data_IF_749204690534
#
_entry.id   IF_749204690534
#
_cell.length_a   1.000
_cell.length_b   1.000
_cell.length_c   1.000
_cell.angle_alpha   90.00
_cell.angle_beta   90.00
_cell.angle_gamma   90.00
#
_symmetry.space_group_name_H-M   'P 1'
#
loop_
_entity.id
_entity.type
_entity.pdbx_description
1 polymer ?
#
# COMPACT_ATOMS: atom_id res chain seq x y z
N UNK A 1 -10.04 9.02 -14.49
CA UNK A 1 -8.79 7.99 -14.95
C UNK A 1 -8.90 7.31 -13.31
N UNK A 2 -8.04 6.03 -13.66
CA UNK A 2 -7.78 5.43 -12.52
C UNK A 2 -6.74 5.60 -11.91
N UNK A 3 -6.37 6.36 -10.76
CA UNK A 3 -5.45 6.27 -9.90
C UNK A 3 -4.23 5.55 -9.58
N UNK A 4 -5.27 4.25 -9.26
CA UNK A 4 -3.97 3.24 -9.88
C UNK A 4 -3.03 2.45 -10.59
N UNK A 5 -3.86 2.90 -11.84
CA UNK A 5 -3.11 2.74 -13.10
C UNK A 5 -1.54 3.92 -13.60
N UNK A 6 -1.91 5.10 -12.99
CA UNK A 6 -1.43 6.22 -13.28
C UNK A 6 0.07 5.66 -12.07
N UNK A 7 -0.37 5.21 -11.04
CA UNK A 7 0.90 4.96 -9.44
C UNK A 7 1.32 3.90 -10.00
N UNK A 8 1.32 2.37 -10.58
CA UNK A 8 2.08 2.06 -11.81
C UNK A 8 2.91 2.37 -12.47
N UNK A 9 2.19 3.15 -13.42
CA UNK A 9 2.96 3.58 -14.76
C UNK A 9 4.41 3.80 -13.96
N UNK A 10 3.70 5.15 -13.15
CA UNK A 10 5.31 5.98 -12.38
C UNK A 10 6.02 5.41 -11.66
N UNK A 11 5.35 3.90 -11.10
CA UNK A 11 6.32 2.92 -10.40
C UNK A 11 7.81 2.08 -11.48
N UNK A 12 6.90 2.10 -12.70
CA UNK A 12 7.28 1.14 -13.58
C UNK A 12 7.68 -0.14 -12.98
N UNK A 13 6.15 -0.43 -12.63
CA UNK A 13 5.83 -1.82 -12.20
C UNK A 13 5.56 -3.10 -13.40
N UNK A 14 6.60 -3.74 -13.90
CA UNK A 14 5.87 -4.83 -14.70
C UNK A 14 5.56 -6.02 -13.90
N UNK A 15 5.34 -7.00 -14.63
CA UNK A 15 5.08 -8.13 -13.60
C UNK A 15 5.98 -8.64 -12.70
N UNK A 16 7.16 -8.62 -13.30
CA UNK A 16 8.63 -8.99 -12.38
C UNK A 16 8.08 -8.34 -11.02
N UNK A 17 8.46 -6.86 -11.08
CA UNK A 17 8.62 -6.11 -9.85
C UNK A 17 6.89 -6.64 -8.81
N UNK A 18 5.60 -6.67 -9.80
CA UNK A 18 4.95 -7.37 -8.85
C UNK A 18 4.92 -8.49 -8.19
N UNK A 19 5.66 -9.70 -8.46
CA UNK A 19 5.77 -10.77 -8.41
C UNK A 19 6.52 -10.67 -7.00
N UNK A 20 7.42 -9.68 -6.96
CA UNK A 20 8.48 -9.78 -5.88
C UNK A 20 7.68 -8.67 -4.95
N UNK A 21 6.68 -7.37 -5.58
CA UNK A 21 6.00 -7.12 -4.78
C UNK A 21 5.07 -7.54 -3.65
N UNK A 22 4.42 -8.73 -4.07
CA UNK A 22 3.84 -10.01 -2.97
C UNK A 22 4.22 -10.43 -2.34
N UNK A 23 5.97 -10.21 -1.65
CA UNK A 23 6.75 -10.77 -0.86
C UNK A 23 6.28 -10.13 0.76
N UNK A 24 5.67 -10.88 1.13
CA UNK A 24 5.06 -10.54 2.99
C UNK A 24 6.21 -9.17 3.47
N UNK A 25 7.20 -9.27 3.22
CA UNK A 25 8.88 -8.62 3.67
C UNK A 25 8.57 -7.23 3.28
N UNK A 26 8.51 -7.55 1.71
CA UNK A 26 7.83 -6.05 0.69
C UNK A 26 6.93 -5.21 1.35
N UNK A 27 5.86 -5.91 1.77
CA UNK A 27 4.36 -5.56 1.92
C UNK A 27 4.96 -4.47 3.49
N UNK A 28 5.25 -5.62 4.75
CA UNK A 28 5.74 -5.25 5.69
C UNK A 28 6.49 -3.91 6.10
N UNK A 29 7.56 -3.81 5.72
CA UNK A 29 8.48 -2.71 5.49
C UNK A 29 8.25 -2.01 4.51
N UNK A 30 7.13 -1.32 4.26
CA UNK A 30 6.31 -0.43 3.60
C UNK A 30 5.23 0.49 4.80
N UNK A 31 4.83 -0.42 5.14
CA UNK A 31 4.06 0.23 6.56
C UNK A 31 4.29 1.24 7.42
N UNK A 32 5.73 1.10 7.64
CA UNK A 32 6.16 2.13 8.87
C UNK A 32 6.76 3.13 8.04
N UNK A 33 6.49 3.52 6.67
CA UNK A 33 7.50 4.29 6.13
C UNK A 33 6.71 5.95 6.28
N UNK A 34 4.83 5.46 6.47
CA UNK A 34 4.20 6.64 6.36
C UNK A 34 4.52 7.32 7.64
N UNK A 35 4.48 6.63 8.82
CA UNK A 35 4.90 7.39 10.14
C UNK A 35 6.22 7.33 10.64
N UNK A 36 7.63 6.74 9.64
CA UNK A 36 8.45 7.38 9.78
C UNK A 36 9.15 8.29 9.05
N UNK A 37 8.28 9.04 8.00
CA UNK A 37 7.90 10.25 6.93
C UNK A 37 7.52 11.40 7.79
N UNK A 38 6.36 11.17 8.44
CA UNK A 38 5.71 12.19 9.85
C UNK A 38 6.93 12.13 10.87
N UNK A 39 7.46 11.36 11.38
CA UNK A 39 8.38 11.52 12.44
C UNK A 39 9.99 12.70 11.55
N UNK A 40 9.96 11.66 10.63
CA UNK A 40 11.39 12.65 9.84
C UNK A 40 10.70 14.24 9.96
N UNK A 41 9.24 14.42 9.25
CA UNK A 41 9.15 15.70 8.88
C UNK A 41 9.00 16.48 10.49
N UNK A 42 8.33 16.01 11.38
CA UNK A 42 8.46 16.57 12.56
C UNK A 42 9.83 17.41 13.00
N UNK A 43 10.55 16.22 12.91
CA UNK A 43 12.35 16.44 13.19
C UNK A 43 12.87 17.43 13.07
N UNK A 44 12.19 18.27 12.02
CA UNK A 44 12.62 19.72 11.55
C UNK A 44 12.52 20.68 12.96
N UNK A 45 11.30 20.58 13.38
CA UNK A 45 11.59 21.45 14.76
C UNK A 45 13.13 21.00 15.33
N UNK A 46 13.97 20.16 15.52
CA UNK A 46 14.78 19.63 16.26
C UNK A 46 16.46 20.04 15.77
N UNK A 47 16.42 19.03 14.18
CA UNK A 47 17.39 19.24 13.53
C UNK A 47 17.40 19.84 12.21
N UNK A 48 16.06 21.20 12.09
CA UNK A 48 16.03 21.89 11.20
C UNK A 48 16.02 21.13 9.93
N UNK A 49 16.91 21.70 8.57
CA UNK A 49 17.18 20.95 7.00
C UNK A 49 17.15 20.27 7.56
N UNK A 50 18.48 19.12 8.03
CA UNK A 50 18.64 18.13 8.57
C UNK A 50 17.77 16.76 8.28
N UNK A 51 16.40 17.01 8.63
CA UNK A 51 15.25 16.48 8.12
C UNK A 51 15.28 16.08 7.37
N UNK A 52 15.64 16.29 6.03
CA UNK A 52 15.53 16.03 4.39
C UNK A 52 16.33 15.17 4.15
N UNK A 53 17.85 14.32 4.93
CA UNK A 53 18.09 13.53 4.62
C UNK A 53 17.44 12.04 4.81
N UNK A 54 16.58 11.63 6.00
CA UNK A 54 15.30 10.58 6.35
C UNK A 54 14.72 10.81 5.55
N UNK A 55 14.31 11.91 5.55
CA UNK A 55 13.00 12.02 4.23
C UNK A 55 13.78 11.16 2.82
N UNK A 56 14.19 12.06 1.95
CA UNK A 56 14.90 11.18 1.12
C UNK A 56 15.53 9.59 1.28
N UNK A 57 15.86 9.35 2.08
CA UNK A 57 16.15 7.54 2.48
C UNK A 57 14.87 7.15 2.39
N UNK A 58 13.77 7.67 2.93
CA UNK A 58 12.72 7.12 2.72
C UNK A 58 12.15 6.91 1.48
N UNK A 59 12.24 7.71 0.81
CA UNK A 59 11.42 7.83 -0.55
C UNK A 59 12.48 7.05 -1.45
N UNK A 60 13.60 6.71 -1.72
CA UNK A 60 14.37 6.13 -2.04
C UNK A 60 14.40 4.19 -1.62
N UNK A 61 13.90 4.32 -0.51
CA UNK A 61 13.27 3.11 -0.33
C UNK A 61 12.11 2.59 -0.38
N UNK A 62 10.77 3.65 -0.29
CA UNK A 62 9.56 3.22 -1.08
C UNK A 62 9.72 2.74 -3.07
N UNK A 63 11.03 3.11 -3.57
CA UNK A 63 11.01 2.97 -4.79
C UNK A 63 11.82 1.68 -4.81
N UNK A 64 12.81 1.08 -3.79
CA UNK A 64 13.50 0.26 -3.87
C UNK A 64 13.12 -0.77 -3.27
N UNK A 65 12.33 -0.61 -2.17
CA UNK A 65 11.14 -1.84 -1.52
C UNK A 65 10.76 -2.78 -2.68
N UNK A 66 9.66 -2.50 -3.72
CA UNK A 66 8.92 -3.82 -4.32
C UNK A 66 10.19 -4.25 -5.21
N UNK A 67 11.74 -4.44 -4.96
CA UNK A 67 12.97 -4.65 -6.22
C UNK A 67 13.80 -5.58 -5.26
N UNK A 68 13.76 -4.70 -4.01
CA UNK A 68 14.73 -5.78 -2.79
C UNK A 68 14.47 -7.25 -2.49
N UNK A 69 13.39 -7.35 -2.39
CA UNK A 69 12.91 -9.08 -1.88
C UNK A 69 12.66 -9.78 -3.26
N UNK A 70 12.43 -11.39 -2.92
CA UNK A 70 12.39 -11.74 -4.53
C UNK A 70 11.13 -12.57 -3.74
N UNK A 71 10.81 -12.53 -5.11
CA UNK A 71 9.44 -13.38 -5.27
C UNK A 71 8.98 -14.16 -4.35
N UNK A 72 7.71 -14.31 -3.80
CA UNK A 72 7.27 -15.49 -2.99
C UNK A 72 7.01 -16.71 -3.33
N UNK A 73 7.77 -17.77 -2.77
CA UNK A 73 7.54 -19.49 -3.14
C UNK A 73 6.30 -19.98 -2.55
N UNK A 74 5.59 -19.48 -1.89
CA UNK A 74 4.43 -19.44 -1.22
C UNK A 74 3.23 -18.21 -1.30
N UNK A 75 2.02 -18.55 -1.35
CA UNK A 75 0.71 -17.44 -0.80
C UNK A 75 0.03 -17.92 0.26
N UNK A 76 0.83 -18.04 1.23
CA UNK A 76 0.10 -18.31 2.68
C UNK A 76 -0.20 -17.48 3.65
N UNK A 77 0.63 -16.55 3.49
CA UNK A 77 0.87 -14.93 4.18
C UNK A 77 0.32 -14.16 4.21
N UNK A 78 -0.49 -13.49 5.00
CA UNK A 78 -1.51 -12.44 4.82
C UNK A 78 -1.52 -11.39 3.78
N UNK A 79 0.13 -10.76 4.10
CA UNK A 79 0.52 -9.25 3.34
C UNK A 79 0.18 -9.83 1.55
N UNK A 80 0.89 -11.06 1.73
CA UNK A 80 0.89 -11.80 0.28
C UNK A 80 -0.29 -12.13 -0.59
N UNK A 81 -1.32 -12.33 0.47
CA UNK A 81 -2.85 -12.67 -0.22
C UNK A 81 -3.32 -11.04 -0.44
N UNK A 82 -3.11 -10.03 0.65
CA UNK A 82 -3.78 -8.66 0.52
C UNK A 82 -3.06 -7.87 -0.69
N UNK A 83 -1.79 -8.13 -1.02
CA UNK A 83 -1.28 -7.35 -2.60
C UNK A 83 -1.72 -8.04 -3.57
N UNK A 84 -1.64 -9.18 -3.63
CA UNK A 84 -2.39 -9.92 -4.74
C UNK A 84 -3.84 -9.52 -5.09
N UNK A 85 -4.42 -9.71 -3.82
CA UNK A 85 -5.79 -8.66 -3.77
C UNK A 85 -6.33 -7.50 -4.42
N UNK A 86 -5.14 -6.11 -4.02
CA UNK A 86 -5.10 -5.34 -4.66
C UNK A 86 -4.33 -5.48 -6.13
N UNK A 87 -3.59 -6.45 -6.66
CA UNK A 87 -3.74 -6.49 -8.34
C UNK A 87 -5.22 -6.99 -8.75
N UNK A 88 -5.83 -7.46 -8.67
CA UNK A 88 -7.18 -8.17 -8.50
C UNK A 88 -7.99 -7.19 -8.52
N UNK A 89 -7.98 -6.46 -7.51
CA UNK A 89 -8.65 -5.23 -7.27
C UNK A 89 -8.47 -3.89 -8.67
N UNK A 90 -6.95 -3.65 -9.08
CA UNK A 90 -6.53 -3.30 -10.33
C UNK A 90 -7.24 -3.57 -11.52
N UNK A 91 -7.42 -4.80 -11.42
CA UNK A 91 -7.67 -5.73 -12.81
C UNK A 91 -9.19 -5.70 -12.91
N UNK A 92 -10.56 -5.00 -11.95
CA UNK A 92 -11.38 -5.39 -11.87
C UNK A 92 -12.34 -4.61 -13.33
N UNK A 93 -11.56 -3.95 -14.17
CA UNK A 93 -12.09 -3.57 -15.08
C UNK A 93 -11.95 -4.48 -16.33
N UNK A 94 -11.35 -5.45 -16.51
CA UNK A 94 -11.48 -6.74 -16.96
C UNK A 94 -11.70 -7.89 -16.61
N UNK A 95 -11.63 -8.16 -15.59
CA UNK A 95 -12.42 -9.44 -14.90
C UNK A 95 -13.07 -8.35 -13.67
N UNK A 96 -14.60 -8.98 -13.63
CA UNK A 96 -15.43 -7.99 -12.73
C UNK A 96 -15.38 -9.01 -11.42
N UNK A 97 -15.50 -8.03 -10.42
CA UNK A 97 -15.50 -8.34 -8.78
C UNK A 97 -16.58 -8.00 -8.20
N UNK A 98 -17.21 -9.03 -7.22
CA UNK A 98 -18.31 -8.94 -6.19
C UNK A 98 -18.21 -7.60 -5.63
N UNK A 99 -19.82 -6.70 -5.96
CA UNK A 99 -19.82 -5.26 -5.63
C UNK A 99 -19.92 -4.51 -4.37
N UNK A 100 -19.28 -5.28 -3.48
CA UNK A 100 -19.53 -4.97 -2.00
C UNK A 100 -17.65 -5.44 -1.90
N UNK A 101 -16.76 -5.69 -2.14
CA UNK A 101 -15.41 -5.66 -2.42
C UNK A 101 -15.16 -4.39 -3.06
N UNK A 102 -15.81 -4.00 -4.27
CA UNK A 102 -15.68 -3.06 -4.91
C UNK A 102 -15.86 -1.38 -4.02
N UNK A 103 -17.33 -1.65 -3.81
CA UNK A 103 -17.49 -0.42 -2.35
C UNK A 103 -16.68 0.09 -1.54
N UNK A 104 -16.35 -1.28 -0.58
CA UNK A 104 -15.08 -1.02 0.54
C UNK A 104 -14.19 -0.45 0.30
N UNK A 105 -13.37 -1.01 -1.17
CA UNK A 105 -12.28 -0.74 -1.23
C UNK A 105 -12.17 0.93 -2.05
N UNK A 106 -12.98 1.37 -2.33
CA UNK A 106 -13.31 2.46 -2.72
C UNK A 106 -13.34 3.68 -1.21
N UNK A 107 -14.41 2.74 -0.56
CA UNK A 107 -14.86 3.79 1.22
C UNK A 107 -13.39 3.65 2.03
N UNK A 108 -12.58 2.59 2.23
CA UNK A 108 -11.67 2.92 2.89
C UNK A 108 -10.36 3.57 2.38
N UNK A 109 -10.20 3.59 1.04
CA UNK A 109 -9.33 4.80 0.17
C UNK A 109 -9.92 5.64 0.25
N UNK A 110 -10.84 6.19 0.33
CA UNK A 110 -11.42 7.72 0.52
C UNK A 110 -11.18 7.74 2.12
N UNK A 111 -11.52 6.74 3.29
CA UNK A 111 -10.87 6.95 4.16
C UNK A 111 -9.33 7.30 4.79
N UNK A 112 -8.63 6.85 4.06
CA UNK A 112 -7.40 6.95 4.29
C UNK A 112 -7.33 8.27 3.78
N UNK A 113 -7.56 8.73 2.49
CA UNK A 113 -7.35 10.39 1.91
C UNK A 113 -7.91 11.42 2.93
N UNK A 114 -8.81 10.62 3.52
CA UNK A 114 -9.42 12.15 4.93
C UNK A 114 -8.17 12.20 5.67
N UNK A 115 -7.75 11.23 6.04
CA UNK A 115 -6.52 11.18 7.04
C UNK A 115 -5.48 12.25 6.74
N UNK A 116 -4.96 12.21 5.16
CA UNK A 116 -4.06 13.11 4.86
C UNK A 116 -4.39 14.85 5.28
N UNK A 117 -5.20 15.72 5.15
CA UNK A 117 -5.59 17.05 5.47
C UNK A 117 -4.95 17.27 7.23
N UNK A 118 -5.30 16.56 7.89
CA UNK A 118 -5.03 17.18 9.43
C UNK A 118 -3.25 16.17 9.79
N UNK A 119 -2.95 15.08 8.71
CA UNK A 119 -1.82 14.64 9.00
C UNK A 119 -0.86 16.07 8.69
N UNK A 120 -1.21 16.92 7.59
CA UNK A 120 -0.12 17.56 6.72
C UNK A 120 -0.56 18.84 7.59
N UNK A 121 -1.91 19.37 8.25
CA UNK A 121 -1.98 20.39 9.37
C UNK A 121 -1.42 19.96 10.47
N UNK A 122 -0.91 18.98 11.24
CA UNK A 122 -0.72 18.88 12.38
C UNK A 122 1.14 18.52 12.07
N UNK A 123 1.87 18.17 10.78
CA UNK A 123 3.26 18.36 10.64
C UNK A 123 3.51 19.53 10.72
N UNK A 124 2.57 20.75 10.07
CA UNK A 124 2.88 21.88 9.75
C UNK A 124 2.49 22.96 11.07
N UNK A 125 1.84 22.59 11.49
CA UNK A 125 1.20 24.08 12.94
C UNK A 125 2.26 23.09 14.26
N UNK A 126 2.79 22.10 14.36
CA UNK A 126 3.29 20.85 15.35
C UNK A 126 2.03 20.45 16.27
N UNK A 127 0.76 20.46 15.60
CA UNK A 127 -0.17 20.16 16.57
C UNK A 127 0.09 18.02 16.50
N UNK A 128 0.51 17.68 17.82
CA UNK A 128 0.41 16.04 17.99
C UNK A 128 -0.77 15.59 17.71
N UNK A 129 -1.70 16.10 18.04
CA UNK A 129 -3.38 15.80 17.98
C UNK A 129 -3.61 15.36 16.83
N UNK A 130 -3.46 16.71 15.73
CA UNK A 130 -4.04 16.32 14.68
C UNK A 130 -2.98 15.89 13.47
N UNK A 131 -1.71 15.87 14.01
CA UNK A 131 -0.82 14.79 13.26
C UNK A 131 -1.02 13.12 13.57
N UNK A 132 -1.32 12.78 14.56
CA UNK A 132 -1.20 11.48 15.11
C UNK A 132 -2.75 11.11 14.89
N UNK A 133 -3.81 11.84 14.60
CA UNK A 133 -5.39 11.36 14.33
C UNK A 133 -4.92 11.25 12.64
N UNK A 134 -4.33 12.01 12.16
CA UNK A 134 -4.36 11.65 10.72
C UNK A 134 -3.40 10.46 9.95
N UNK A 135 -2.55 10.43 11.15
CA UNK A 135 -1.92 9.36 10.63
C UNK A 135 -2.27 7.86 10.85
N UNK A 136 -3.15 7.47 12.04
CA UNK A 136 -3.42 7.31 12.52
C UNK A 136 -5.40 6.38 11.72
N UNK A 137 -5.72 7.38 11.24
CA UNK A 137 -6.86 7.32 10.04
C UNK A 137 -6.20 7.10 8.25
N UNK A 138 -4.90 7.47 8.49
CA UNK A 138 -4.86 6.78 6.97
C UNK A 138 -4.15 6.03 7.13
N UNK A 139 -3.31 5.48 8.03
CA UNK A 139 -2.26 4.15 8.18
C UNK A 139 -4.04 2.88 8.54
N UNK A 140 -4.10 3.34 9.43
CA UNK A 140 -5.49 2.68 9.69
C UNK A 140 -6.39 2.10 8.65
N UNK A 141 -6.72 2.83 8.04
CA UNK A 141 -7.48 2.70 6.93
C UNK A 141 -7.25 2.04 5.73
N UNK A 142 -5.70 2.11 5.53
CA UNK A 142 -4.76 1.33 4.47
C UNK A 142 -4.65 0.04 5.05
N UNK A 143 -4.33 -0.32 6.24
CA UNK A 143 -4.23 -1.56 6.51
C UNK A 143 -5.48 -2.19 6.54
N UNK A 144 -6.90 -1.65 7.24
CA UNK A 144 -8.29 -2.63 6.74
C UNK A 144 -8.71 -2.54 5.22
N UNK A 145 -8.50 -1.79 4.42
CA UNK A 145 -8.01 -2.17 3.08
C UNK A 145 -7.48 -3.34 2.60
N UNK A 146 -6.20 -3.60 2.78
CA UNK A 146 -5.47 -4.50 2.94
C UNK A 146 -6.44 -5.91 3.41
N UNK A 147 -6.53 -6.02 4.18
CA UNK A 147 -7.61 -6.64 5.37
C UNK A 147 -8.96 -6.74 3.97
N UNK A 148 -9.32 -6.38 3.39
CA UNK A 148 -10.62 -6.43 2.35
C UNK A 148 -9.90 -6.99 1.19
N UNK A 149 -8.40 -6.63 1.16
CA UNK A 149 -8.46 -7.45 -0.40
C UNK A 149 -7.34 -8.90 -0.40
N UNK A 150 -7.28 -9.30 1.22
CA UNK A 150 -6.99 -10.64 1.65
C UNK A 150 -8.88 -11.99 1.45
N UNK A 151 -9.53 -10.97 1.70
CA UNK A 151 -11.38 -11.49 1.45
C UNK A 151 -11.67 -11.69 0.29
N UNK A 152 -11.12 -10.46 -1.08
CA UNK A 152 -11.35 -10.39 -2.02
C UNK A 152 -10.49 -11.51 -2.69
N UNK A 153 -9.02 -11.82 -2.20
CA UNK A 153 -8.34 -13.11 -2.94
C UNK A 153 -9.06 -14.07 -2.45
N UNK A 154 -9.14 -14.40 -1.27
CA UNK A 154 -10.12 -15.33 -1.12
C UNK A 154 -11.79 -15.78 -2.22
N UNK A 155 -11.49 -14.98 -1.83
CA UNK A 155 -13.09 -15.28 -3.12
C UNK A 155 -13.20 -15.30 -4.05
N UNK A 156 -12.33 -14.75 -4.62
CA UNK A 156 -11.55 -14.83 -6.51
C UNK A 156 -10.74 -15.97 -6.17
N UNK A 157 -9.93 -16.68 -5.73
CA UNK A 157 -9.16 -17.56 -6.30
C UNK A 157 -9.61 -18.98 -6.64
N UNK A 158 -11.35 -19.17 -6.25
CA UNK A 158 -11.73 -20.51 -6.63
C UNK A 158 -13.21 -20.12 -7.56
N UNK A 159 -13.18 -19.10 -7.87
CA UNK A 159 -14.08 -18.48 -8.70
C UNK A 159 -13.44 -18.46 -10.10
N UNK A 160 -11.52 -18.33 -10.52
CA UNK A 160 -11.06 -18.26 -11.39
C UNK A 160 -9.75 -19.00 -11.68
N UNK A 161 -9.61 -19.43 -12.18
CA UNK A 161 -8.46 -20.67 -12.54
C UNK A 161 -7.32 -20.08 -13.50
N UNK A 162 -7.97 -18.60 -14.11
CA UNK A 162 -6.78 -18.02 -14.76
C UNK A 162 -5.90 -17.15 -13.52
N UNK A 163 -6.21 -16.91 -12.51
CA UNK A 163 -5.70 -16.48 -11.59
C UNK A 163 -4.90 -17.37 -10.75
N UNK A 164 -5.25 -18.09 -10.21
CA UNK A 164 -4.43 -19.78 -10.09
C UNK A 164 -3.64 -19.58 -10.97
N UNK A 165 -3.11 -19.64 -12.26
CA UNK A 165 -2.17 -19.98 -12.78
C UNK A 165 -1.67 -18.89 -13.03
N UNK A 166 -1.67 -17.73 -13.41
CA UNK A 166 -0.96 -16.62 -13.03
C UNK A 166 -0.01 -16.48 -11.77
N UNK A 167 -0.91 -17.05 -10.60
CA UNK A 167 -0.57 -16.65 -9.01
C UNK A 167 1.04 -18.04 -9.10
N UNK A 168 0.40 -19.30 -9.30
CA UNK A 168 1.54 -20.40 -9.99
C UNK A 168 2.73 -20.19 -10.91
N UNK A 169 2.49 -19.37 -11.68
CA UNK A 169 3.88 -18.77 -12.76
C UNK A 169 4.36 -17.86 -12.05
N UNK A 170 4.08 -16.77 -11.28
CA UNK A 170 4.81 -15.94 -10.25
C UNK A 170 5.64 -16.81 -9.21
N UNK A 171 5.53 -17.80 -8.81
CA UNK A 171 6.28 -18.27 -7.27
C UNK A 171 7.12 -18.98 -7.95
#
# INVERSE_FOLDING_TARGET
MDFGQVTEKSMAMDDQVWAKHANAWSGWTRVPTLPALALSIWARAWIGWWCLLPIITLLIWVWLNPRAFPAPERISNWMSKAVIGERIWLNRKKIPIPKHHARWAIILSALAALGIPPLIWGLWQFDAWAALAGLVVTVGSKLWFLDRMVWLFADMKDAYPQYSKQLQDAA
#
